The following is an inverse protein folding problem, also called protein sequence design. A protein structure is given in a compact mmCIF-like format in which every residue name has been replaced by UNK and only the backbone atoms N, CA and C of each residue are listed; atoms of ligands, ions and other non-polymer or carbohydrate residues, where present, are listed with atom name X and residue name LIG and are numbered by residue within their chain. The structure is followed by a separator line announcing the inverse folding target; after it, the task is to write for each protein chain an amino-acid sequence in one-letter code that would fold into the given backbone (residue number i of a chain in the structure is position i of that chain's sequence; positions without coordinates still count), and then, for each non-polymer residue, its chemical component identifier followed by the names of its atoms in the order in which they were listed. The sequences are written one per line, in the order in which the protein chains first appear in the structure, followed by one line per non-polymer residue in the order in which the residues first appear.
data_IF_588133249791
#
_entry.id   IF_588133249791
#
_cell.length_a   1.000
_cell.length_b   1.000
_cell.length_c   1.000
_cell.angle_alpha   90.00
_cell.angle_beta   90.00
_cell.angle_gamma   90.00
#
_symmetry.space_group_name_H-M   'P 1'
#
loop_
_entity.id
_entity.type
_entity.pdbx_description
1 polymer ?
#
# COMPACT_ATOMS: atom_id res chain seq x y z
N UNK A 1 -8.31 15.51 -0.31
CA UNK A 1 -7.31 15.01 0.53
C UNK A 1 -6.61 13.48 0.57
N UNK A 2 -5.92 13.47 -0.06
CA UNK A 2 -4.90 12.07 -0.09
C UNK A 2 -5.02 11.64 1.14
N UNK A 3 -5.68 10.18 2.04
CA UNK A 3 -5.32 9.46 2.66
C UNK A 3 -4.50 8.58 2.72
N UNK A 4 -3.24 8.25 2.73
CA UNK A 4 -2.56 7.23 2.68
C UNK A 4 -2.20 6.08 4.06
N UNK A 5 -2.73 4.95 3.92
CA UNK A 5 -2.15 4.57 5.13
C UNK A 5 -1.25 3.65 4.80
N UNK A 6 0.24 4.11 4.55
CA UNK A 6 1.36 3.94 4.49
C UNK A 6 1.98 2.12 5.27
N UNK A 7 1.38 1.86 6.57
CA UNK A 7 1.43 1.05 6.81
C UNK A 7 0.94 -0.24 6.34
N UNK A 8 -0.23 -0.29 5.70
CA UNK A 8 -1.18 -1.25 5.54
C UNK A 8 -1.50 -2.00 4.02
N UNK A 9 -0.62 -1.83 3.00
CA UNK A 9 -0.74 -1.86 1.52
C UNK A 9 -2.17 -1.29 1.32
N UNK A 10 -2.93 -0.54 1.55
CA UNK A 10 -4.46 0.33 1.19
C UNK A 10 -4.15 1.59 0.70
N UNK A 11 -5.06 1.98 -0.46
CA UNK A 11 -5.08 3.13 -1.26
C UNK A 11 -6.62 3.82 -1.09
N UNK A 12 -7.11 4.56 -0.53
CA UNK A 12 -8.27 5.17 -0.38
C UNK A 12 -8.28 6.67 -1.44
N UNK A 13 -9.23 6.37 -2.76
CA UNK A 13 -8.84 7.43 -3.87
C UNK A 13 -10.17 8.06 -3.78
N UNK A 14 -9.79 9.49 -4.00
CA UNK A 14 -11.14 10.52 -3.45
C UNK A 14 -11.21 11.13 -4.52
N UNK A 15 -11.69 10.89 -5.58
CA UNK A 15 -13.13 11.19 -6.60
C UNK A 15 -13.35 10.07 -7.72
N UNK A 16 -14.47 9.67 -7.57
CA UNK A 16 -15.38 8.91 -8.54
C UNK A 16 -16.82 8.77 -7.80
N UNK A 17 -18.10 9.50 -8.24
CA UNK A 17 -19.48 9.17 -8.07
C UNK A 17 -19.85 7.65 -8.57
N UNK A 18 -20.06 6.48 -7.64
CA UNK A 18 -20.02 5.51 -8.20
C UNK A 18 -21.86 5.44 -8.37
N UNK A 19 -21.51 5.25 -9.79
CA UNK A 19 -23.26 4.89 -10.04
C UNK A 19 -23.61 3.30 -10.84
N UNK A 20 -23.96 2.36 -9.66
CA UNK A 20 -24.52 1.29 -10.13
C UNK A 20 -24.57 0.07 -8.66
N UNK A 21 -25.67 0.03 -7.67
CA UNK A 21 -25.62 -0.86 -6.55
C UNK A 21 -25.83 -2.58 -8.03
N UNK A 22 -25.21 -3.01 -7.69
CA UNK A 22 -25.35 -4.37 -7.75
C UNK A 22 -24.80 -4.91 -6.23
N UNK A 23 -26.40 -5.69 -5.82
CA UNK A 23 -26.71 -6.33 -4.63
C UNK A 23 -25.72 -7.55 -4.75
N UNK A 24 -24.53 -7.69 -4.33
CA UNK A 24 -23.59 -8.63 -4.09
C UNK A 24 -23.89 -9.31 -2.54
N UNK A 25 -24.55 -10.23 -2.59
CA UNK A 25 -24.71 -12.04 -1.75
C UNK A 25 -23.50 -11.84 -1.09
N UNK A 26 -23.17 -11.04 0.05
CA UNK A 26 -22.48 -11.56 0.94
C UNK A 26 -23.36 -12.83 2.11
N UNK A 27 -22.24 -13.56 2.38
CA UNK A 27 -22.83 -14.09 3.64
C UNK A 27 -23.14 -13.74 5.02
N UNK A 28 -24.05 -12.85 5.56
CA UNK A 28 -24.48 -12.69 6.71
C UNK A 28 -23.45 -13.56 7.75
N UNK A 29 -22.24 -13.56 7.90
CA UNK A 29 -21.56 -14.23 9.34
C UNK A 29 -22.09 -13.19 10.48
N UNK A 30 -23.20 -13.94 10.99
CA UNK A 30 -23.98 -13.43 11.90
C UNK A 30 -22.83 -13.78 13.22
N UNK A 31 -22.49 -13.06 13.79
CA UNK A 31 -22.03 -13.13 15.19
C UNK A 31 -20.54 -13.83 15.57
N UNK A 32 -19.60 -13.53 14.33
CA UNK A 32 -17.89 -13.66 14.87
C UNK A 32 -18.18 -12.67 15.49
N UNK A 33 -18.17 -12.91 17.15
CA UNK A 33 -16.89 -13.01 17.98
C UNK A 33 -15.66 -12.98 17.68
N UNK A 34 -14.89 -11.77 16.99
CA UNK A 34 -13.64 -11.77 16.47
C UNK A 34 -12.78 -11.76 17.83
N UNK A 35 -12.69 -13.01 18.47
CA UNK A 35 -11.96 -13.57 19.53
C UNK A 35 -11.56 -12.62 20.20
N UNK A 36 -11.99 -11.57 20.78
CA UNK A 36 -10.75 -11.10 21.66
C UNK A 36 -9.80 -9.91 21.26
N UNK A 37 -9.54 -9.73 20.14
CA UNK A 37 -9.00 -8.60 19.14
C UNK A 37 -9.52 -7.27 18.67
N UNK A 38 -8.73 -6.33 19.86
CA UNK A 38 -9.41 -5.23 19.04
C UNK A 38 -8.81 -5.14 17.89
N UNK A 39 -9.21 -3.94 17.04
CA UNK A 39 -8.58 -3.37 15.57
C UNK A 39 -8.10 -1.85 16.23
N UNK A 40 -6.67 -2.23 15.85
CA UNK A 40 -6.25 -0.80 15.67
C UNK A 40 -6.54 0.44 15.14
N UNK A 41 -7.22 -0.16 13.84
CA UNK A 41 -8.00 0.66 12.89
C UNK A 41 -8.83 -0.06 12.34
N UNK A 42 -10.06 1.02 11.87
CA UNK A 42 -11.26 0.24 11.12
C UNK A 42 -11.85 1.48 9.91
N UNK A 43 -11.98 1.26 8.79
CA UNK A 43 -11.91 1.95 7.55
C UNK A 43 -13.14 1.68 7.55
N UNK A 44 -14.49 2.72 7.72
CA UNK A 44 -15.85 2.51 7.50
C UNK A 44 -16.27 3.17 6.09
N UNK A 45 -17.38 2.22 5.85
CA UNK A 45 -18.18 3.14 4.70
C UNK A 45 -17.40 3.01 3.17
N UNK A 46 -16.32 2.05 3.31
CA UNK A 46 -15.63 1.70 2.32
C UNK A 46 -16.22 1.57 1.09
N UNK A 47 -16.10 1.40 -0.33
CA UNK A 47 -16.40 0.52 -1.50
C UNK A 47 -15.06 -0.03 -1.95
N UNK A 48 -15.13 -1.01 -1.51
CA UNK A 48 -13.31 -1.62 -1.85
C UNK A 48 -13.85 -2.55 -3.24
N UNK A 49 -12.45 -1.86 -4.06
CA UNK A 49 -12.59 -2.44 -5.48
C UNK A 49 -11.50 -3.38 -5.20
N UNK A 50 -11.83 -4.82 -5.43
CA UNK A 50 -10.43 -5.56 -6.08
C UNK A 50 -10.79 -5.89 -7.25
N UNK A 51 -9.81 -6.86 -7.50
CA UNK A 51 -9.45 -7.54 -9.20
C UNK A 51 -10.65 -8.21 -9.72
N UNK A 52 -11.54 -8.31 -9.02
CA UNK A 52 -12.88 -9.66 -9.28
C UNK A 52 -13.89 -8.69 -8.85
N UNK A 53 -14.35 -7.92 -8.04
CA UNK A 53 -15.63 -7.24 -7.18
C UNK A 53 -15.25 -6.17 -6.63
N UNK A 54 -16.75 -5.76 -6.57
CA UNK A 54 -16.90 -3.91 -5.62
C UNK A 54 -18.06 -4.32 -5.26
N UNK A 55 -17.72 -4.10 -3.87
CA UNK A 55 -18.62 -4.25 -2.67
C UNK A 55 -18.55 -2.94 -1.82
N UNK A 56 -19.54 -2.84 -0.62
CA UNK A 56 -19.07 -2.12 0.19
C UNK A 56 -19.21 -2.56 1.29
N UNK A 57 -18.04 -2.30 2.43
CA UNK A 57 -18.16 -2.99 3.33
C UNK A 57 -17.02 -2.22 4.66
N UNK A 58 -16.80 -2.57 5.95
CA UNK A 58 -15.68 -1.90 6.60
C UNK A 58 -14.41 -2.88 6.44
N UNK A 59 -13.23 -2.20 6.96
CA UNK A 59 -12.12 -2.95 6.81
C UNK A 59 -11.19 -2.84 8.37
N UNK A 60 -11.43 -4.13 8.93
CA UNK A 60 -10.96 -3.97 9.99
C UNK A 60 -9.26 -4.38 10.03
N UNK A 61 -8.30 -3.63 10.98
CA UNK A 61 -7.22 -3.86 10.88
C UNK A 61 -6.23 -3.79 12.04
N UNK A 62 -5.24 -4.84 11.95
CA UNK A 62 -4.80 -5.28 13.73
C UNK A 62 -3.29 -5.72 13.55
N UNK A 63 -2.03 -5.05 14.21
CA UNK A 63 -0.66 -5.95 14.12
C UNK A 63 -0.40 -5.71 12.59
N UNK A 64 -1.09 -4.34 12.17
CA UNK A 64 -0.48 -3.81 10.93
C UNK A 64 -0.99 -4.51 9.35
N UNK A 65 -1.91 -5.79 9.80
CA UNK A 65 -2.77 -6.34 8.69
C UNK A 65 -4.31 -6.33 8.81
N UNK A 66 -4.70 -6.51 7.89
CA UNK A 66 -6.31 -6.64 7.05
C UNK A 66 -6.77 -7.92 7.96
N UNK A 67 -7.26 -8.05 8.94
CA UNK A 67 -7.83 -9.21 9.65
C UNK A 67 -9.06 -9.32 9.47
N UNK A 68 -10.45 -8.58 9.15
CA UNK A 68 -11.78 -8.58 8.76
C UNK A 68 -11.94 -7.48 7.48
N UNK A 69 -13.30 -7.78 6.86
CA UNK A 69 -14.02 -7.57 6.30
C UNK A 69 -15.32 -7.46 6.18
N UNK A 70 -16.12 -6.85 6.67
CA UNK A 70 -17.26 -7.37 6.76
C UNK A 70 -18.03 -5.89 7.34
N UNK A 71 -19.45 -5.74 7.88
CA UNK A 71 -20.27 -4.59 7.29
C UNK A 71 -20.50 -4.47 9.20
N UNK A 72 -20.40 -3.04 10.02
CA UNK A 72 -20.63 -3.14 11.05
C UNK A 72 -19.86 -3.53 12.16
N UNK A 73 -18.20 -3.97 12.04
CA UNK A 73 -17.16 -3.64 12.76
C UNK A 73 -17.21 -3.34 14.12
N UNK A 74 -16.77 -3.85 15.21
CA UNK A 74 -16.51 -3.07 16.11
C UNK A 74 -15.72 -1.88 16.09
N UNK A 75 -15.54 -0.75 17.26
CA UNK A 75 -15.08 0.54 16.85
C UNK A 75 -13.36 -0.07 17.08
N UNK A 76 -12.98 0.68 16.09
CA UNK A 76 -11.00 0.74 16.46
C UNK A 76 -10.56 1.55 17.59
N UNK A 77 -9.21 1.21 17.86
CA UNK A 77 -8.63 2.52 18.22
C UNK A 77 -8.47 3.77 17.63
N UNK A 78 -8.51 3.87 16.25
CA UNK A 78 -8.68 4.52 15.04
C UNK A 78 -9.84 4.41 14.45
N UNK A 79 -11.53 5.27 13.94
CA UNK A 79 -11.76 5.17 13.32
C UNK A 79 -11.86 6.15 11.90
N UNK A 80 -12.07 5.84 10.74
CA UNK A 80 -11.73 6.49 9.13
C UNK A 80 -12.91 6.31 9.27
N UNK A 81 -13.73 7.30 8.47
CA UNK A 81 -15.00 7.18 7.71
C UNK A 81 -14.48 7.47 6.14
N UNK A 82 -14.70 6.28 5.02
CA UNK A 82 -14.31 6.63 3.87
C UNK A 82 -15.17 7.29 3.32
N UNK A 83 -16.46 7.45 3.60
CA UNK A 83 -17.91 8.50 2.83
C UNK A 83 -18.28 7.64 1.69
N UNK A 84 -17.97 6.37 1.53
CA UNK A 84 -18.24 5.49 0.31
C UNK A 84 -17.32 5.58 -0.65
N UNK A 85 -16.21 6.11 -0.69
CA UNK A 85 -14.58 6.42 -1.21
C UNK A 85 -14.42 5.29 -1.88
N UNK A 86 -13.85 4.88 -3.18
CA UNK A 86 -12.77 3.71 -3.48
C UNK A 86 -12.12 3.36 -2.36
N UNK A 87 -11.88 2.17 -1.83
CA UNK A 87 -10.58 1.67 -1.21
C UNK A 87 -10.37 0.35 -2.61
N UNK A 88 -9.04 0.62 -2.51
CA UNK A 88 -8.01 -0.50 -3.17
C UNK A 88 -6.85 -0.95 -2.32
N UNK A 89 -6.13 -2.33 -3.13
CA UNK A 89 -5.21 -2.59 -2.74
C UNK A 89 -4.65 -1.68 -3.48
N UNK A 90 -3.21 -1.23 -2.95
CA UNK A 90 -1.65 0.01 -3.04
C UNK A 90 -1.56 -0.75 -4.76
N UNK A 91 -0.81 0.06 -4.78
CA UNK A 91 -0.40 -0.39 -6.46
C UNK A 91 1.13 -0.87 -6.14
N UNK A 92 1.41 -1.60 -6.78
CA UNK A 92 3.15 -2.59 -7.21
C UNK A 92 3.59 -1.62 -8.11
N UNK A 93 4.67 -0.91 -8.26
CA UNK A 93 5.33 -0.56 -9.45
C UNK A 93 6.31 -1.85 -9.85
N UNK A 94 6.69 -2.55 -10.42
CA UNK A 94 7.51 -3.43 -10.83
C UNK A 94 8.41 -3.27 -11.27
N UNK A 95 8.82 -1.99 -12.01
CA UNK A 95 9.98 -2.02 -13.04
C UNK A 95 9.92 0.01 -12.47
N UNK A 96 10.86 0.18 -11.86
CA UNK A 96 11.28 1.88 -11.26
C UNK A 96 12.54 2.03 -11.69
N UNK A 97 13.69 3.12 -11.65
CA UNK A 97 14.35 3.81 -10.84
C UNK A 97 14.91 4.18 -10.06
N UNK A 98 15.30 4.22 -9.22
CA UNK A 98 15.58 5.25 -8.21
C UNK A 98 17.35 4.91 -7.23
N UNK A 99 17.66 6.12 -7.50
CA UNK A 99 19.16 6.23 -6.94
C UNK A 99 20.11 4.97 -7.36
N UNK A 100 19.97 5.03 -8.88
CA UNK A 100 20.67 4.68 -9.45
C UNK A 100 22.34 5.26 -9.94
N UNK A 101 23.34 4.63 -9.82
CA UNK A 101 24.44 5.12 -10.12
C UNK A 101 24.99 5.89 -11.27
N UNK A 102 25.03 6.70 -12.30
CA UNK A 102 24.84 7.59 -13.17
C UNK A 102 25.87 8.21 -13.79
N UNK A 103 26.40 8.40 -14.93
CA UNK A 103 27.69 9.01 -15.00
C UNK A 103 27.71 10.83 -14.94
N UNK A 104 28.67 11.15 -14.35
CA UNK A 104 28.73 12.66 -14.07
C UNK A 104 28.94 13.53 -15.32
N UNK A 105 27.89 14.27 -15.75
CA UNK A 105 27.50 15.17 -15.28
C UNK A 105 26.15 15.09 -14.54
N UNK A 106 25.77 13.89 -15.04
CA UNK A 106 23.81 13.51 -14.76
C UNK A 106 23.70 13.21 -13.22
N UNK A 107 22.30 13.12 -12.67
CA UNK A 107 22.27 12.75 -11.39
C UNK A 107 21.02 12.15 -11.42
N UNK A 108 20.34 11.61 -10.52
CA UNK A 108 19.16 10.53 -10.32
C UNK A 108 18.22 11.86 -9.78
N UNK A 109 17.02 11.99 -10.73
CA UNK A 109 15.92 12.79 -9.93
C UNK A 109 15.35 12.52 -8.43
N UNK A 110 15.41 11.18 -8.33
CA UNK A 110 14.90 10.92 -7.12
C UNK A 110 15.71 9.82 -6.48
N UNK A 111 15.88 9.80 -5.63
CA UNK A 111 16.86 8.59 -4.10
C UNK A 111 15.21 8.33 -3.58
N UNK A 112 15.53 7.10 -2.44
CA UNK A 112 14.63 6.32 -1.95
C UNK A 112 13.58 7.12 -1.02
N UNK A 113 14.21 8.38 -0.46
CA UNK A 113 13.13 8.90 0.51
C UNK A 113 12.07 10.09 -0.64
N UNK A 114 12.64 10.51 -1.55
CA UNK A 114 11.62 11.62 -2.36
C UNK A 114 10.88 10.65 -3.17
N UNK A 115 11.46 9.23 -4.00
CA UNK A 115 10.48 8.68 -5.04
C UNK A 115 9.95 7.84 -4.75
N UNK A 116 9.99 7.40 -3.18
CA UNK A 116 8.95 6.44 -2.27
C UNK A 116 7.54 7.27 -1.87
N UNK A 117 8.42 8.54 -0.93
CA UNK A 117 7.34 9.45 -0.83
C UNK A 117 6.31 10.11 -2.02
N UNK A 118 6.71 10.12 -3.25
CA UNK A 118 6.10 10.61 -4.12
C UNK A 118 5.02 8.97 -4.67
N UNK A 119 5.68 8.41 -4.41
CA UNK A 119 4.91 6.79 -5.12
C UNK A 119 4.21 6.62 -4.03
N UNK A 120 4.34 6.78 -3.27
CA UNK A 120 2.54 6.34 -2.03
C UNK A 120 1.84 7.83 -2.21
N UNK A 121 2.21 8.64 -2.57
CA UNK A 121 1.29 10.09 -2.77
C UNK A 121 0.16 9.86 -4.16
N UNK A 122 0.90 8.96 -4.83
CA UNK A 122 -0.13 8.48 -5.78
C UNK A 122 -0.39 6.94 -5.53
N UNK A 123 -0.48 6.51 -4.50
CA UNK A 123 -1.32 5.70 -4.22
C UNK A 123 -0.36 4.33 -4.85
N UNK A 124 0.78 3.92 -4.55
CA UNK A 124 1.40 3.00 -4.99
C UNK A 124 2.47 2.85 -3.83
N UNK A 125 2.22 1.30 -3.11
CA UNK A 125 2.72 0.86 -1.37
C UNK A 125 3.81 0.25 -1.51
N UNK A 126 4.27 -0.45 -2.95
CA UNK A 126 5.22 -1.33 -2.71
C UNK A 126 5.78 -0.96 -4.36
N UNK A 127 7.38 -1.09 -4.72
CA UNK A 127 8.60 -0.64 -6.05
C UNK A 127 9.65 -1.70 -5.66
N UNK A 128 9.24 -1.85 -6.85
CA UNK A 128 11.39 -2.89 -7.47
C UNK A 128 11.70 -2.85 -8.27
N UNK A 129 12.27 -1.61 -7.74
CA UNK A 129 13.93 -0.63 -8.76
C UNK A 129 15.15 -1.25 -8.44
N UNK A 130 15.87 -1.49 -9.54
CA UNK A 130 16.89 -2.25 -10.56
C UNK A 130 18.23 -2.10 -9.28
N UNK A 131 18.57 -2.65 -8.38
CA UNK A 131 19.70 -2.66 -7.93
C UNK A 131 21.03 -3.24 -8.93
N UNK A 132 21.66 -2.03 -9.45
CA UNK A 132 22.59 -2.19 -10.42
C UNK A 132 24.00 -2.60 -10.20
N UNK A 133 24.40 -3.61 -10.85
CA UNK A 133 25.79 -4.44 -10.21
C UNK A 133 26.91 -3.49 -11.11
N UNK A 134 27.70 -3.25 -9.80
CA UNK A 134 29.20 -2.40 -10.59
C UNK A 134 30.09 -3.45 -11.07
N UNK A 135 30.62 -2.53 -12.19
CA UNK A 135 31.80 -3.62 -13.03
C UNK A 135 32.42 -4.22 -12.01
N UNK A 136 33.00 -5.76 -11.84
CA UNK A 136 33.84 -6.09 -11.14
C UNK A 136 33.49 -6.51 -9.75
N UNK A 137 32.14 -5.96 -9.08
CA UNK A 137 31.51 -6.41 -7.89
C UNK A 137 30.75 -7.48 -8.13
N UNK A 138 29.98 -7.43 -6.49
CA UNK A 138 29.18 -8.97 -6.95
C UNK A 138 27.50 -8.32 -6.73
N UNK A 139 26.75 -9.19 -6.92
CA UNK A 139 25.04 -9.22 -6.91
C UNK A 139 25.20 -9.05 -5.78
N UNK A 140 25.14 -9.85 -4.69
CA UNK A 140 24.97 -9.21 -3.30
C UNK A 140 25.62 -8.21 -2.49
N UNK A 141 26.58 -7.58 -3.06
CA UNK A 141 27.18 -6.35 -2.71
C UNK A 141 25.84 -5.36 -3.23
N UNK A 142 25.45 -5.47 -4.38
CA UNK A 142 25.23 -4.64 -4.91
C UNK A 142 23.64 -4.20 -4.29
N UNK A 143 22.93 -5.71 -3.80
CA UNK A 143 21.89 -5.54 -3.17
C UNK A 143 21.69 -4.75 -2.04
N UNK A 144 22.96 -5.37 -0.88
CA UNK A 144 23.35 -4.69 0.69
C UNK A 144 23.36 -3.81 0.32
N UNK A 145 24.07 -3.21 -0.82
CA UNK A 145 24.01 -1.48 -0.99
C UNK A 145 22.78 -0.81 -1.08
N UNK A 146 22.11 -1.43 -1.86
CA UNK A 146 20.37 -0.65 -2.13
C UNK A 146 19.72 -0.77 -0.80
N UNK A 147 19.57 -1.95 -0.53
CA UNK A 147 18.84 -2.38 1.16
C UNK A 147 19.71 -1.19 2.03
N UNK A 148 20.69 -1.20 2.09
CA UNK A 148 21.46 0.18 3.19
C UNK A 148 20.98 1.48 2.60
N UNK A 149 20.35 2.09 1.54
CA UNK A 149 20.36 2.97 0.68
C UNK A 149 18.37 2.70 1.30
N UNK A 150 17.37 2.26 0.70
CA UNK A 150 16.38 2.14 1.09
C UNK A 150 15.76 2.15 2.36
N UNK A 151 16.29 1.37 3.31
CA UNK A 151 16.43 1.35 4.89
C UNK A 151 16.51 3.05 5.66
N UNK A 152 17.57 3.73 5.10
CA UNK A 152 17.33 5.24 5.64
C UNK A 152 16.23 5.75 5.47
N UNK A 153 14.70 5.73 4.34
CA UNK A 153 14.15 6.68 4.15
C UNK A 153 12.96 6.74 3.38
N UNK A 154 13.27 4.90 3.14
CA UNK A 154 12.03 4.60 1.92
C UNK A 154 10.76 4.81 2.93
N UNK A 155 10.06 4.87 2.16
CA UNK A 155 8.12 5.30 2.69
C UNK A 155 7.11 4.21 2.20
N UNK A 156 7.70 3.13 1.72
CA UNK A 156 6.85 2.10 1.11
C UNK A 156 7.83 0.81 1.03
N UNK A 157 6.69 -0.11 0.77
CA UNK A 157 7.69 -1.46 0.86
C UNK A 157 8.37 -1.58 -0.28
N UNK A 158 9.69 -2.51 -0.64
CA UNK A 158 10.83 -2.36 -1.54
C UNK A 158 11.06 -4.06 -1.81
N UNK A 159 11.43 -4.09 -2.98
CA UNK A 159 12.16 -5.37 -3.21
C UNK A 159 13.06 -4.73 -4.37
N UNK A 160 14.34 -5.64 -5.06
CA UNK A 160 15.01 -5.45 -5.92
C UNK A 160 15.09 -6.33 -7.27
N UNK A 161 14.97 -6.00 -8.31
CA UNK A 161 15.64 -6.21 -9.70
C UNK A 161 16.93 -6.80 -9.46
N UNK A 162 17.69 -7.09 -9.84
CA UNK A 162 19.00 -7.38 -10.30
C UNK A 162 19.47 -7.22 -11.53
N UNK A 163 20.56 -6.57 -12.02
CA UNK A 163 21.08 -6.63 -13.38
C UNK A 163 22.70 -6.08 -13.15
#
# INVERSE_FOLDING_TARGET
MLLNIYHFGLFVWLEYPAHQNREIFMARTQDAEIDGQSFELVIRNCNICTASDVYAADIGIAAGKIICIGTGLPAGDIDIDAEGRIVTPGGVDAHCHLDQPVEPPAKMADDFPSGTRSAACGGTTTIIPFAAQMKGGSLLDAVDDYHRRADKGAYIDYAFHLN
#
